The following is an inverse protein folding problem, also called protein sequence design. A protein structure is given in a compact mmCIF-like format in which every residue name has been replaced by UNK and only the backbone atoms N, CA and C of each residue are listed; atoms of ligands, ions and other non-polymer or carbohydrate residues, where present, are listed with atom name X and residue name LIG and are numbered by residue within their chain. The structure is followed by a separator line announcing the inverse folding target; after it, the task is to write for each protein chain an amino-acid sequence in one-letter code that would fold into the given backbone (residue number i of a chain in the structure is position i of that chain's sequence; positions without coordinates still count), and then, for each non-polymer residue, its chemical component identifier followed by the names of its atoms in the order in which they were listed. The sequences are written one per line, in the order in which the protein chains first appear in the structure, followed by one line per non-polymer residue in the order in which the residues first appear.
data_IF_323357397383
#
_entry.id   IF_323357397383
#
_cell.length_a   1.000
_cell.length_b   1.000
_cell.length_c   1.000
_cell.angle_alpha   90.00
_cell.angle_beta   90.00
_cell.angle_gamma   90.00
#
_symmetry.space_group_name_H-M   'P 1'
#
loop_
_entity.id
_entity.type
_entity.pdbx_description
1 polymer ?
#
# COMPACT_ATOMS: atom_id res chain seq x y z
N UNK A 1 -15.20 -27.05 6.02
CA UNK A 1 -15.45 -25.36 5.86
C UNK A 1 -14.34 -25.07 6.46
N UNK A 2 -13.43 -24.39 5.82
CA UNK A 2 -12.23 -23.28 6.38
C UNK A 2 -13.11 -22.18 7.12
N UNK A 3 -12.47 -21.74 8.56
CA UNK A 3 -12.98 -20.39 8.82
C UNK A 3 -13.03 -19.44 7.89
N UNK A 4 -11.93 -19.36 7.11
CA UNK A 4 -11.99 -18.09 6.07
C UNK A 4 -13.84 -18.34 5.09
N UNK A 5 -13.83 -19.76 4.56
CA UNK A 5 -15.33 -19.95 3.88
C UNK A 5 -16.71 -19.43 4.76
N UNK A 6 -16.95 -19.63 5.81
CA UNK A 6 -17.42 -19.63 6.75
C UNK A 6 -17.48 -17.65 6.86
N UNK A 7 -16.16 -17.08 7.29
CA UNK A 7 -16.80 -15.88 6.60
C UNK A 7 -16.85 -14.93 5.85
N UNK A 8 -16.62 -15.38 4.23
CA UNK A 8 -17.20 -14.91 2.81
C UNK A 8 -18.46 -15.18 3.30
N UNK A 9 -18.98 -16.22 3.12
CA UNK A 9 -20.29 -16.66 3.75
C UNK A 9 -20.96 -15.57 4.57
N UNK A 10 -20.77 -15.01 5.47
CA UNK A 10 -20.78 -14.42 6.30
C UNK A 10 -21.15 -13.11 6.10
N UNK A 11 -20.53 -12.53 5.32
CA UNK A 11 -19.92 -11.33 4.69
C UNK A 11 -20.74 -11.13 3.68
N UNK A 12 -21.53 -12.47 2.60
CA UNK A 12 -22.56 -12.15 1.83
C UNK A 12 -24.09 -11.68 2.62
N UNK A 13 -24.14 -11.84 3.68
CA UNK A 13 -25.31 -11.36 4.75
C UNK A 13 -25.13 -9.96 4.52
N UNK A 14 -24.16 -9.01 4.52
CA UNK A 14 -23.83 -7.85 4.51
C UNK A 14 -24.80 -7.30 3.47
N UNK A 15 -23.87 -8.08 2.07
CA UNK A 15 -24.05 -7.42 0.41
C UNK A 15 -23.19 -8.86 -0.34
N UNK A 16 -22.75 -8.27 -1.63
CA UNK A 16 -22.43 -9.11 -2.55
C UNK A 16 -21.02 -9.21 -2.37
N UNK A 17 -19.91 -10.16 -1.46
CA UNK A 17 -18.35 -10.21 -1.93
C UNK A 17 -18.38 -10.26 -3.50
N UNK A 18 -17.25 -9.61 -4.31
CA UNK A 18 -16.88 -8.76 -5.34
C UNK A 18 -16.03 -9.73 -5.68
N UNK A 19 -14.84 -10.09 -5.28
CA UNK A 19 -13.39 -10.53 -5.13
C UNK A 19 -12.99 -10.72 -4.11
N UNK A 20 -12.26 -11.79 -3.53
CA UNK A 20 -11.46 -12.01 -2.64
C UNK A 20 -9.75 -12.57 -2.60
N UNK A 21 -8.93 -12.13 -2.11
CA UNK A 21 -7.63 -12.03 -2.00
C UNK A 21 -7.13 -13.07 -1.29
N UNK A 22 -6.58 -14.31 -1.40
CA UNK A 22 -6.10 -15.44 -0.82
C UNK A 22 -4.90 -15.57 -0.92
N UNK A 23 -4.16 -15.58 0.49
CA UNK A 23 -3.17 -15.99 0.90
C UNK A 23 -2.57 -17.25 1.54
N UNK A 24 -2.40 -18.07 0.90
CA UNK A 24 -1.71 -20.19 1.82
C UNK A 24 -3.28 -20.63 2.00
N UNK A 25 -4.24 -20.03 1.65
CA UNK A 25 -5.72 -20.29 1.76
C UNK A 25 -6.26 -21.29 0.68
N UNK A 26 -7.37 -22.36 1.22
CA UNK A 26 -7.96 -23.07 -0.38
C UNK A 26 -9.60 -23.05 0.24
N UNK A 27 -10.12 -22.44 -0.99
CA UNK A 27 -11.64 -22.77 -0.56
C UNK A 27 -11.91 -23.85 -1.16
N UNK A 28 -13.36 -24.64 -0.93
CA UNK A 28 -13.58 -25.60 -1.50
C UNK A 28 -14.78 -25.84 -0.91
N UNK A 29 -16.05 -25.88 -1.97
CA UNK A 29 -15.88 -25.50 -3.49
C UNK A 29 -15.42 -23.72 -3.61
N UNK A 30 -14.71 -23.47 -4.85
CA UNK A 30 -14.29 -22.36 -4.51
C UNK A 30 -15.38 -21.60 -5.20
N UNK A 31 -16.04 -20.02 -4.33
CA UNK A 31 -16.70 -19.07 -4.56
C UNK A 31 -16.89 -18.79 -6.24
N UNK A 32 -17.84 -18.33 -6.71
CA UNK A 32 -18.15 -17.62 -8.18
C UNK A 32 -18.02 -16.48 -8.07
N UNK A 33 -16.80 -15.54 -7.48
CA UNK A 33 -16.21 -14.43 -7.52
C UNK A 33 -14.94 -14.65 -7.76
N UNK A 34 -14.29 -13.31 -8.62
CA UNK A 34 -12.85 -13.32 -8.93
C UNK A 34 -11.57 -13.67 -7.48
N UNK A 35 -11.11 -14.86 -7.46
CA UNK A 35 -10.19 -15.28 -6.38
C UNK A 35 -8.53 -14.82 -7.27
N UNK A 36 -7.76 -14.26 -6.52
CA UNK A 36 -6.68 -13.56 -6.62
C UNK A 36 -5.77 -14.25 -5.46
N UNK A 37 -4.43 -14.22 -5.93
CA UNK A 37 -3.29 -14.38 -4.90
C UNK A 37 -3.40 -13.17 -4.23
N UNK A 38 -3.15 -12.88 -3.04
CA UNK A 38 -2.68 -11.67 -1.79
C UNK A 38 -1.35 -11.34 -2.34
N UNK A 39 -1.00 -10.25 -3.54
CA UNK A 39 0.12 -10.18 -4.25
C UNK A 39 0.99 -9.22 -3.00
N UNK A 40 0.57 -8.71 -1.77
CA UNK A 40 1.09 -7.49 -0.84
C UNK A 40 2.19 -8.81 -0.30
N UNK A 41 1.81 -9.81 -0.14
CA UNK A 41 2.33 -10.93 0.98
C UNK A 41 3.30 -11.77 0.49
N UNK A 42 2.62 -12.34 -0.70
CA UNK A 42 3.39 -12.92 -1.48
C UNK A 42 4.93 -12.39 -2.25
N UNK A 43 4.85 -11.31 -2.23
CA UNK A 43 6.28 -10.53 -2.39
C UNK A 43 7.08 -10.14 -0.80
N UNK A 44 6.52 -11.09 0.40
CA UNK A 44 7.33 -10.24 1.48
C UNK A 44 7.51 -11.83 2.06
N UNK A 45 8.79 -12.11 1.38
CA UNK A 45 9.61 -13.88 1.45
C UNK A 45 10.41 -13.66 2.48
N UNK A 46 10.83 -12.15 3.23
CA UNK A 46 11.83 -12.20 4.48
C UNK A 46 10.67 -12.55 5.63
N UNK A 47 8.98 -12.64 5.64
CA UNK A 47 8.62 -12.65 6.77
C UNK A 47 7.40 -13.88 6.60
N UNK A 48 7.30 -14.09 8.17
CA UNK A 48 6.20 -15.48 8.73
C UNK A 48 4.94 -14.04 8.36
N UNK A 49 4.39 -14.36 7.40
CA UNK A 49 2.83 -13.70 7.14
C UNK A 49 2.11 -15.38 7.58
N UNK A 50 1.05 -14.83 8.64
CA UNK A 50 0.27 -16.09 8.47
C UNK A 50 -1.16 -16.28 7.19
N UNK A 51 -1.16 -17.19 7.09
CA UNK A 51 -2.68 -17.38 5.93
C UNK A 51 -3.87 -16.70 6.49
N UNK A 52 -4.07 -16.28 5.27
CA UNK A 52 -5.25 -14.97 5.70
C UNK A 52 -5.93 -15.05 4.22
N UNK A 53 -7.18 -14.29 4.18
CA UNK A 53 -8.03 -13.89 2.88
C UNK A 53 -8.20 -12.66 3.17
N UNK A 54 -8.74 -11.37 2.03
CA UNK A 54 -9.34 -10.29 2.41
C UNK A 54 -10.69 -10.52 1.10
N UNK A 55 -11.59 -9.97 1.38
CA UNK A 55 -12.64 -9.39 0.98
C UNK A 55 -12.90 -8.66 0.35
N UNK A 56 -13.67 -8.16 -1.26
CA UNK A 56 -14.17 -7.08 -1.39
C UNK A 56 -15.72 -7.29 -1.50
N UNK A 57 -16.36 -6.25 -0.29
CA UNK A 57 -17.38 -6.60 0.00
C UNK A 57 -18.53 -5.43 -0.32
N UNK A 58 -19.60 -5.30 -1.02
CA UNK A 58 -20.51 -4.02 -1.46
C UNK A 58 -21.56 -3.63 -0.74
N UNK A 59 -22.03 -2.95 0.38
CA UNK A 59 -22.94 -2.47 1.46
C UNK A 59 -24.52 -3.11 0.69
N UNK A 60 -25.03 -3.70 0.80
CA UNK A 60 -26.16 -3.76 -0.01
C UNK A 60 -27.33 -2.34 0.13
N UNK A 61 -27.20 -1.68 1.46
CA UNK A 61 -28.28 -0.55 1.36
C UNK A 61 -27.64 0.61 0.81
N UNK A 62 -25.92 0.91 0.74
CA UNK A 62 -24.88 1.91 0.53
C UNK A 62 -24.84 1.71 -1.33
N UNK A 63 -24.25 0.50 -1.35
CA UNK A 63 -23.35 0.37 -2.34
C UNK A 63 -22.17 0.70 -2.68
N UNK A 64 -21.46 0.94 -0.71
CA UNK A 64 -20.51 1.47 -0.56
C UNK A 64 -19.73 -0.03 -0.57
N UNK A 65 -18.33 0.22 -0.77
CA UNK A 65 -17.19 -0.94 -0.72
C UNK A 65 -16.05 -1.01 0.40
N UNK A 66 -15.79 -2.13 0.67
CA UNK A 66 -15.00 -2.30 2.07
C UNK A 66 -14.49 -3.26 1.43
N UNK A 67 -13.40 -3.52 2.07
CA UNK A 67 -12.04 -4.44 2.15
C UNK A 67 -12.06 -5.00 3.13
N UNK A 68 -12.00 -6.64 3.66
CA UNK A 68 -11.91 -7.32 4.73
C UNK A 68 -11.01 -7.99 4.83
N UNK A 69 -10.45 -8.36 6.02
CA UNK A 69 -9.26 -9.44 5.94
C UNK A 69 -9.79 -10.19 7.14
N UNK A 70 -9.72 -11.54 6.67
CA UNK A 70 -9.82 -12.51 7.57
C UNK A 70 -8.18 -13.06 8.04
N UNK A 71 -7.79 -13.52 9.06
CA UNK A 71 -6.53 -13.81 9.50
C UNK A 71 -6.79 -15.22 11.18
N UNK A 72 -7.23 -16.41 10.61
CA UNK A 72 -7.73 -16.95 11.76
C UNK A 72 -7.03 -17.35 12.67
N UNK A 73 -4.98 -17.30 12.45
CA UNK A 73 -4.68 -17.94 13.08
C UNK A 73 -3.99 -17.10 14.48
N UNK A 74 -5.00 -15.88 13.90
CA UNK A 74 -4.70 -14.67 15.30
C UNK A 74 -5.87 -13.96 15.96
N UNK A 75 -7.18 -14.86 15.45
CA UNK A 75 -8.71 -14.76 15.45
C UNK A 75 -8.51 -12.80 15.15
N UNK A 76 -8.45 -12.43 14.24
CA UNK A 76 -8.61 -11.36 14.00
C UNK A 76 -9.33 -10.69 12.64
N UNK A 77 -9.61 -9.92 12.91
CA UNK A 77 -10.52 -8.77 11.72
C UNK A 77 -9.83 -7.97 11.30
N UNK A 78 -9.75 -7.70 10.19
CA UNK A 78 -9.24 -6.23 9.74
C UNK A 78 -9.89 -5.46 8.66
N UNK A 79 -9.91 -4.42 9.18
CA UNK A 79 -11.18 -3.44 7.82
C UNK A 79 -10.50 -2.72 7.05
N UNK A 80 -10.18 -2.58 5.78
CA UNK A 80 -8.88 -1.84 5.36
C UNK A 80 -9.63 -1.34 4.99
N UNK A 81 -9.24 0.78 5.19
CA UNK A 81 -10.04 2.15 4.76
C UNK A 81 -9.25 2.47 3.45
N UNK A 82 -7.86 1.62 3.10
CA UNK A 82 -6.73 2.48 2.22
C UNK A 82 -7.00 1.78 1.08
N UNK A 83 -7.58 0.81 0.58
CA UNK A 83 -7.87 0.41 -0.52
C UNK A 83 -9.52 0.78 -0.96
N UNK A 84 -10.17 1.03 0.06
CA UNK A 84 -11.53 1.56 -0.68
C UNK A 84 -12.05 3.25 -0.24
N UNK A 85 -10.30 3.80 0.07
CA UNK A 85 -10.67 5.48 0.21
C UNK A 85 -11.49 6.08 -0.26
N UNK A 86 -12.59 6.48 -0.20
CA UNK A 86 -13.71 7.39 -0.60
C UNK A 86 -14.36 6.50 -1.67
N UNK A 87 -14.34 5.23 -1.14
CA UNK A 87 -15.67 4.27 -1.67
C UNK A 87 -16.57 3.93 -0.46
N UNK A 88 -16.48 4.62 1.07
CA UNK A 88 -17.44 4.12 1.90
C UNK A 88 -18.11 5.33 2.84
N UNK A 89 -19.08 5.48 2.72
CA UNK A 89 -19.58 6.11 3.98
C UNK A 89 -19.31 5.62 5.34
N UNK A 90 -18.98 6.73 6.69
CA UNK A 90 -18.55 5.92 8.37
C UNK A 90 -20.49 5.63 8.07
N UNK A 91 -21.44 5.80 7.97
CA UNK A 91 -22.95 4.85 8.41
C UNK A 91 -22.79 3.24 7.98
N UNK A 92 -22.22 3.20 6.54
CA UNK A 92 -21.92 2.03 5.90
C UNK A 92 -21.26 1.20 6.72
N UNK A 93 -20.06 2.09 7.18
CA UNK A 93 -18.54 1.33 7.87
C UNK A 93 -19.05 0.61 9.27
N UNK A 94 -19.95 1.58 9.80
CA UNK A 94 -20.41 1.51 10.88
C UNK A 94 -21.70 -0.21 11.15
N UNK A 95 -22.39 -0.27 10.25
CA UNK A 95 -23.25 -1.32 9.71
C UNK A 95 -22.07 -2.27 9.45
N UNK A 96 -21.30 -2.70 8.75
CA UNK A 96 -20.10 -3.48 8.58
C UNK A 96 -19.47 -3.77 10.06
N UNK A 97 -18.93 -2.70 10.66
CA UNK A 97 -18.42 -3.45 12.02
C UNK A 97 -19.77 -3.58 13.29
N UNK A 98 -20.87 -3.35 12.92
CA UNK A 98 -21.85 -4.05 14.24
C UNK A 98 -22.30 -5.73 12.86
N UNK A 99 -22.37 -6.03 11.66
CA UNK A 99 -22.16 -7.34 11.34
C UNK A 99 -21.15 -7.79 11.73
N UNK A 100 -19.67 -7.66 11.33
CA UNK A 100 -18.38 -8.16 11.86
C UNK A 100 -18.59 -8.87 13.43
N UNK A 101 -18.93 -7.19 14.72
CA UNK A 101 -18.70 -8.24 16.08
C UNK A 101 -19.84 -8.88 16.18
N UNK A 102 -21.26 -9.02 15.53
CA UNK A 102 -22.36 -9.85 15.73
C UNK A 102 -21.45 -11.64 15.06
N UNK A 103 -21.33 -11.96 13.83
CA UNK A 103 -21.18 -13.11 13.64
C UNK A 103 -19.62 -13.34 13.99
N UNK A 104 -18.66 -12.46 14.51
CA UNK A 104 -17.34 -13.09 15.11
C UNK A 104 -17.22 -12.68 16.50
N UNK A 105 -18.01 -12.48 17.36
CA UNK A 105 -17.75 -12.37 18.84
C UNK A 105 -16.46 -12.52 19.37
N UNK A 106 -15.65 -14.10 18.93
CA UNK A 106 -14.37 -14.22 19.52
C UNK A 106 -13.18 -13.18 19.02
N UNK A 107 -13.27 -12.84 18.13
CA UNK A 107 -12.32 -12.32 17.04
C UNK A 107 -12.26 -10.63 17.30
N UNK A 108 -11.11 -9.99 17.28
CA UNK A 108 -10.65 -8.94 17.31
C UNK A 108 -10.20 -8.20 15.91
N UNK A 109 -12.14 -7.17 15.67
CA UNK A 109 -11.86 -6.27 14.92
C UNK A 109 -10.70 -5.51 14.52
N UNK A 110 -9.88 -4.89 13.82
CA UNK A 110 -9.42 -3.77 14.09
C UNK A 110 -9.62 -2.79 12.71
N UNK A 111 -9.51 -1.58 12.91
CA UNK A 111 -9.48 -1.01 11.85
C UNK A 111 -7.84 -0.74 10.98
N UNK A 112 -7.26 -0.87 9.64
CA UNK A 112 -6.49 -0.22 9.02
C UNK A 112 -6.31 0.71 8.28
N UNK A 113 -5.86 1.82 9.03
CA UNK A 113 -6.39 3.48 8.23
C UNK A 113 -4.83 4.29 7.65
N UNK A 114 -4.95 4.57 6.63
CA UNK A 114 -4.31 5.40 6.01
C UNK A 114 -3.02 5.93 6.44
N UNK A 115 -1.47 5.41 6.18
CA UNK A 115 -0.44 5.96 6.75
C UNK A 115 0.07 7.13 5.81
N UNK A 116 0.60 8.04 6.71
CA UNK A 116 1.24 9.31 5.93
C UNK A 116 2.60 8.68 5.77
N UNK A 117 3.17 7.85 6.87
CA UNK A 117 4.75 7.61 6.65
C UNK A 117 4.75 6.52 4.85
N UNK A 118 3.71 5.79 4.64
CA UNK A 118 3.64 5.07 3.73
C UNK A 118 3.12 5.51 2.66
N UNK A 119 2.69 7.10 2.44
CA UNK A 119 2.20 7.85 1.35
C UNK A 119 0.64 7.48 0.89
N UNK A 120 0.07 6.66 2.02
CA UNK A 120 -1.46 6.15 1.15
C UNK A 120 -2.40 7.19 0.70
N UNK A 121 -2.49 8.07 1.27
CA UNK A 121 -3.43 9.29 0.06
C UNK A 121 -2.78 9.67 -1.10
N UNK A 122 -1.39 9.62 -1.27
CA UNK A 122 -0.92 10.20 -2.65
C UNK A 122 -0.82 8.63 -3.51
N UNK A 123 -0.83 7.57 -2.95
CA UNK A 123 -1.27 6.06 -3.55
C UNK A 123 -2.29 5.90 -4.21
N UNK A 124 -3.36 6.39 -3.37
CA UNK A 124 -4.68 6.39 -3.41
C UNK A 124 -5.42 7.69 -4.65
N UNK A 125 -4.60 8.75 -4.72
CA UNK A 125 -5.15 9.81 -5.29
C UNK A 125 -4.46 9.46 -7.10
N UNK A 126 -3.59 8.69 -6.95
CA UNK A 126 -2.84 8.12 -8.15
C UNK A 126 -3.41 7.16 -9.05
N UNK A 127 -4.10 6.12 -7.60
CA UNK A 127 -5.32 5.10 -8.51
C UNK A 127 -6.15 5.91 -8.80
N UNK A 128 -6.50 6.61 -8.04
CA UNK A 128 -8.36 7.27 -8.78
C UNK A 128 -8.03 8.02 -9.85
N UNK A 129 -6.79 8.73 -9.77
CA UNK A 129 -6.88 9.40 -11.18
C UNK A 129 -6.83 8.62 -12.41
N UNK A 130 -6.62 7.56 -12.80
CA UNK A 130 -7.09 6.34 -13.53
C UNK A 130 -8.18 5.74 -13.48
N UNK A 131 -8.08 4.74 -12.66
CA UNK A 131 -9.48 4.27 -12.37
C UNK A 131 -9.90 3.76 -10.86
N UNK A 132 -11.19 3.90 -10.76
CA UNK A 132 -11.57 3.46 -9.29
C UNK A 132 -11.52 1.99 -9.58
N UNK A 133 -11.70 1.75 -7.99
CA UNK A 133 -11.63 0.85 -7.51
C UNK A 133 -13.35 -0.10 -7.69
N UNK A 134 -14.56 0.76 -7.99
CA UNK A 134 -15.98 0.45 -7.89
C UNK A 134 -15.97 -0.10 -9.61
N UNK A 135 -15.04 0.94 -10.94
CA UNK A 135 -14.78 0.47 -11.76
C UNK A 135 -13.95 -0.88 -12.29
N UNK A 136 -13.63 -1.20 -11.16
CA UNK A 136 -12.57 -2.53 -12.01
C UNK A 136 -13.23 -3.31 -11.11
N UNK A 137 -14.49 -3.31 -10.13
CA UNK A 137 -14.81 -4.56 -9.54
C UNK A 137 -16.50 -4.81 -10.01
N UNK A 138 -16.73 -3.41 -10.59
CA UNK A 138 -18.32 -3.63 -10.66
C UNK A 138 -18.72 -3.08 -12.52
N UNK A 139 -17.71 -2.57 -13.19
CA UNK A 139 -18.00 -1.61 -14.76
C UNK A 139 -18.02 -2.89 -15.15
N UNK A 140 -19.19 -2.70 -16.31
CA UNK A 140 -19.46 -3.50 -17.43
C UNK A 140 -18.35 -3.58 -18.29
N UNK A 141 -18.19 -2.66 -18.85
CA UNK A 141 -17.11 -2.28 -20.05
C UNK A 141 -15.84 -2.58 -19.33
N UNK A 142 -15.23 -4.15 -19.50
CA UNK A 142 -14.31 -4.86 -19.02
C UNK A 142 -12.63 -4.22 -20.39
N UNK A 143 -13.15 -3.41 -21.37
CA UNK A 143 -12.04 -3.17 -21.71
C UNK A 143 -12.12 -1.79 -21.75
N UNK A 144 -12.77 -0.57 -21.64
CA UNK A 144 -12.18 0.36 -21.15
C UNK A 144 -11.67 0.24 -19.86
N UNK A 145 -12.02 -0.45 -18.72
CA UNK A 145 -11.74 -0.33 -17.22
C UNK A 145 -10.20 -1.01 -17.50
N UNK A 146 -9.85 -2.02 -18.65
CA UNK A 146 -8.91 -2.40 -18.75
C UNK A 146 -7.60 -1.29 -19.51
N UNK A 147 -7.94 -0.88 -20.21
CA UNK A 147 -7.27 0.51 -20.73
C UNK A 147 -6.93 1.29 -19.81
N UNK A 148 -7.71 1.73 -18.83
CA UNK A 148 -7.34 2.45 -17.45
C UNK A 148 -6.63 1.88 -16.46
N UNK A 149 -6.60 0.53 -16.44
CA UNK A 149 -5.49 -0.47 -15.54
C UNK A 149 -4.63 -0.16 -16.23
N UNK A 150 -4.11 -0.24 -17.25
CA UNK A 150 -2.88 -0.16 -18.39
C UNK A 150 -1.96 1.17 -17.89
N UNK A 151 -3.13 1.93 -18.20
CA UNK A 151 -2.34 3.79 -17.98
C UNK A 151 -1.67 3.57 -16.80
N UNK A 152 -2.18 3.30 -16.04
CA UNK A 152 -1.99 2.79 -14.30
C UNK A 152 -0.80 1.74 -13.94
N UNK A 153 -0.20 1.11 -14.61
CA UNK A 153 0.60 0.44 -14.93
C UNK A 153 1.57 1.11 -15.36
N UNK A 154 1.38 2.20 -16.51
CA UNK A 154 2.38 3.01 -17.07
C UNK A 154 2.86 3.80 -16.05
N UNK A 155 1.53 4.53 -15.52
CA UNK A 155 2.11 5.33 -14.45
C UNK A 155 3.23 5.27 -13.20
N UNK A 156 2.48 3.78 -12.67
CA UNK A 156 3.24 2.52 -11.90
C UNK A 156 4.77 2.88 -12.30
N UNK A 157 4.92 2.24 -13.25
CA UNK A 157 6.52 2.03 -13.90
C UNK A 157 7.36 3.41 -14.05
N UNK A 158 6.42 4.53 -14.62
CA UNK A 158 7.06 5.70 -14.58
C UNK A 158 7.46 6.72 -13.04
N UNK A 159 6.78 5.91 -12.18
CA UNK A 159 7.06 6.43 -10.85
C UNK A 159 8.10 5.67 -10.35
N UNK A 160 8.24 4.37 -10.83
CA UNK A 160 9.43 3.63 -10.52
C UNK A 160 10.93 3.42 -10.84
N UNK A 161 10.84 4.08 -12.25
CA UNK A 161 11.74 5.10 -12.79
C UNK A 161 12.41 6.25 -12.23
N UNK A 162 11.53 7.16 -11.70
CA UNK A 162 11.79 8.54 -11.01
C UNK A 162 12.32 7.87 -9.70
N UNK A 163 12.01 7.08 -8.49
CA UNK A 163 12.55 6.71 -7.41
C UNK A 163 13.65 6.39 -7.97
N UNK A 164 13.69 5.39 -8.54
CA UNK A 164 15.62 4.76 -9.17
C UNK A 164 16.36 6.31 -9.28
N UNK A 165 16.21 6.93 -10.03
CA UNK A 165 16.89 8.21 -10.40
C UNK A 165 17.06 8.80 -8.88
N UNK A 166 16.16 8.81 -8.17
CA UNK A 166 16.06 9.30 -7.12
C UNK A 166 17.36 8.99 -6.15
N UNK A 167 17.29 7.17 -6.04
CA UNK A 167 17.74 6.64 -5.27
C UNK A 167 19.81 6.67 -5.65
N UNK A 168 19.61 6.98 -7.50
CA UNK A 168 21.06 6.83 -7.48
C UNK A 168 21.61 8.64 -7.46
N UNK A 169 20.67 9.57 -7.58
CA UNK A 169 21.32 10.56 -7.07
C UNK A 169 22.00 10.70 -5.70
N UNK A 170 20.74 9.96 -4.74
CA UNK A 170 21.53 10.08 -3.04
C UNK A 170 22.66 9.23 -3.09
N UNK A 171 22.90 8.05 -4.06
CA UNK A 171 24.17 7.25 -3.88
C UNK A 171 25.50 8.11 -4.37
N UNK A 172 25.08 8.61 -5.59
CA UNK A 172 26.00 8.81 -6.51
C UNK A 172 27.03 10.38 -6.51
N UNK A 173 25.52 11.13 -6.16
CA UNK A 173 25.89 12.65 -6.40
C UNK A 173 25.85 13.10 -4.40
N UNK A 174 24.77 13.11 -4.01
CA UNK A 174 24.83 13.49 -2.65
C UNK A 174 25.46 12.92 -1.53
N UNK A 175 25.92 11.56 -1.42
CA UNK A 175 27.14 10.71 -1.01
C UNK A 175 28.16 11.73 -0.94
N UNK A 176 28.89 11.55 -2.09
CA UNK A 176 30.45 11.63 -2.32
C UNK A 176 30.21 13.28 -2.27
N UNK A 177 29.23 14.38 -2.39
CA UNK A 177 29.33 15.79 -2.06
C UNK A 177 29.39 16.10 -0.52
N UNK A 178 29.16 15.27 0.39
CA UNK A 178 29.20 15.21 1.75
C UNK A 178 30.02 14.76 2.44
N UNK A 179 30.86 13.92 0.96
CA UNK A 179 32.05 13.78 2.37
C UNK A 179 33.07 15.03 1.80
N UNK A 180 33.04 15.00 0.60
CA UNK A 180 34.28 16.46 -0.15
C UNK A 180 33.76 17.55 0.95
N UNK A 181 32.19 17.51 1.40
CA UNK A 181 31.88 19.18 2.06
C UNK A 181 32.22 18.60 3.93
N UNK A 182 31.84 17.10 4.26
CA UNK A 182 32.78 17.03 5.68
C UNK A 182 34.06 17.32 5.89
N UNK A 183 34.78 16.80 4.66
CA UNK A 183 36.30 17.16 4.89
C UNK A 183 36.63 18.36 4.86
N UNK A 184 36.60 19.18 3.93
CA UNK A 184 36.38 20.54 3.58
C UNK A 184 36.15 21.08 4.83
N UNK A 185 34.93 20.87 5.49
CA UNK A 185 34.73 21.62 6.76
C UNK A 185 35.43 21.28 7.95
N UNK A 186 35.86 20.26 7.95
CA UNK A 186 36.73 19.59 9.26
C UNK A 186 37.98 20.25 9.06
N UNK A 187 38.51 20.82 7.85
CA UNK A 187 40.12 21.21 7.55
C UNK A 187 40.08 22.60 7.31
N UNK A 188 39.18 23.04 6.64
CA UNK A 188 39.07 24.70 6.60
C UNK A 188 38.63 25.49 8.05
N UNK A 189 37.60 24.56 8.74
CA UNK A 189 37.52 24.71 10.05
C UNK A 189 38.99 24.69 10.81
N UNK A 190 39.53 24.30 11.01
CA UNK A 190 40.67 24.14 11.73
C UNK A 190 41.56 24.88 11.37
N UNK A 191 41.51 25.97 10.43
CA UNK A 191 42.75 27.00 9.87
C UNK A 191 42.09 28.18 10.98
N UNK A 192 41.06 28.01 11.51
CA UNK A 192 40.30 28.96 12.05
C UNK A 192 40.65 29.24 13.62
N UNK A 193 41.29 28.11 14.24
CA UNK A 193 41.35 28.13 15.28
C UNK A 193 41.95 28.95 16.11
N UNK A 194 42.60 29.53 15.36
CA UNK A 194 43.71 30.47 16.00
C UNK A 194 42.86 32.31 16.15
N UNK A 195 42.05 31.78 15.32
CA UNK A 195 40.79 33.11 15.62
C UNK A 195 39.87 33.03 16.17
N UNK A 196 38.82 32.06 16.56
CA UNK A 196 37.57 31.36 16.65
C UNK A 196 38.07 30.55 18.05
N UNK A 197 39.46 30.20 18.68
CA UNK A 197 39.57 28.91 19.72
C UNK A 197 38.98 27.65 19.55
N UNK A 198 39.53 26.48 19.74
CA UNK A 198 39.07 24.81 19.63
C UNK A 198 37.46 25.05 19.79
N UNK A 199 37.28 25.89 21.05
CA UNK A 199 35.55 25.58 21.02
C UNK A 199 34.45 26.11 20.13
N UNK A 200 35.42 27.47 19.56
CA UNK A 200 34.43 27.73 18.35
C UNK A 200 34.62 27.14 17.22
N UNK A 201 35.56 26.06 16.68
CA UNK A 201 35.73 25.75 16.29
C UNK A 201 35.04 24.38 15.89
N UNK A 202 35.15 23.77 16.96
CA UNK A 202 34.41 22.32 17.42
C UNK A 202 32.52 22.70 17.53
N UNK A 203 32.26 23.63 17.82
CA UNK A 203 30.94 23.81 17.62
C UNK A 203 30.44 24.19 16.22
N UNK A 204 30.89 24.80 15.98
CA UNK A 204 30.65 25.26 14.14
C UNK A 204 31.11 23.91 13.17
N UNK A 205 31.67 22.87 13.30
CA UNK A 205 31.82 21.62 13.06
C UNK A 205 30.83 20.62 13.40
N UNK A 206 30.47 20.52 14.45
CA UNK A 206 29.07 19.66 14.60
C UNK A 206 28.03 20.35 14.18
N UNK A 207 27.89 21.78 14.11
CA UNK A 207 26.40 22.33 13.30
C UNK A 207 26.50 22.07 11.96
N UNK A 208 27.81 22.08 11.07
CA UNK A 208 27.57 21.62 10.15
C UNK A 208 27.56 20.45 9.44
N UNK A 209 28.08 19.48 10.07
CA UNK A 209 27.91 18.20 10.00
C UNK A 209 26.39 17.59 10.14
N UNK A 210 26.07 18.41 11.48
CA UNK A 210 24.68 18.04 11.91
C UNK A 210 23.46 18.43 10.72
N UNK A 211 24.04 19.85 9.99
CA UNK A 211 23.16 20.08 8.86
C UNK A 211 23.15 19.00 7.73
N UNK A 212 24.29 18.57 6.87
CA UNK A 212 24.83 17.90 6.13
C UNK A 212 23.83 16.28 6.16
N UNK A 213 24.22 15.37 7.62
CA UNK A 213 23.99 15.06 8.00
C UNK A 213 22.05 14.68 7.67
N UNK A 214 21.32 16.26 8.46
CA UNK A 214 20.33 15.99 8.11
C UNK A 214 19.44 16.02 6.60
N UNK A 215 20.22 16.65 5.79
CA UNK A 215 20.24 16.89 4.31
C UNK A 215 19.83 15.67 3.93
N UNK A 216 21.55 14.30 4.15
CA UNK A 216 21.10 13.10 3.72
C UNK A 216 20.41 12.68 4.04
N UNK A 217 19.93 12.54 5.70
CA UNK A 217 18.58 11.40 5.75
C UNK A 217 17.51 12.16 5.35
N UNK A 218 17.43 13.44 5.05
CA UNK A 218 15.96 13.97 4.43
C UNK A 218 16.00 13.21 3.08
N UNK A 219 17.43 13.26 1.87
CA UNK A 219 17.19 13.03 0.70
C UNK A 219 17.14 11.53 0.66
N UNK A 220 17.41 10.66 1.21
CA UNK A 220 17.62 8.98 1.32
C UNK A 220 16.33 8.50 1.54
N UNK A 221 15.84 9.29 2.42
CA UNK A 221 13.86 9.03 3.28
C UNK A 221 13.20 9.09 2.34
N UNK A 222 13.27 10.20 1.48
CA UNK A 222 12.49 10.72 0.48
C UNK A 222 12.49 9.53 -0.57
N UNK A 223 13.92 9.12 -1.32
CA UNK A 223 13.95 8.02 -2.23
C UNK A 223 13.39 6.48 -2.00
N UNK A 224 13.39 6.25 -0.73
CA UNK A 224 12.95 5.46 -0.12
C UNK A 224 11.52 5.07 -0.09
N UNK A 225 11.16 6.40 0.37
CA UNK A 225 9.46 7.12 0.29
C UNK A 225 8.94 7.06 -1.00
N UNK A 226 9.64 7.28 -2.14
CA UNK A 226 9.31 7.16 -3.83
C UNK A 226 9.28 5.82 -4.01
N UNK A 227 9.86 4.87 -3.65
CA UNK A 227 10.20 3.90 -4.22
C UNK A 227 8.85 3.00 -3.60
N UNK A 228 8.26 3.07 -2.17
CA UNK A 228 7.39 2.35 -1.62
C UNK A 228 5.89 2.88 -2.47
N UNK A 229 6.13 4.33 -2.18
CA UNK A 229 4.72 4.70 -3.16
C UNK A 229 4.48 4.14 -4.79
N UNK A 230 5.71 4.18 -5.57
CA UNK A 230 5.51 3.14 -6.69
C UNK A 230 5.38 1.67 -6.84
N UNK A 231 5.96 0.90 -5.56
CA UNK A 231 5.68 -0.52 -6.04
C UNK A 231 4.37 -0.26 -5.23
N UNK A 232 3.93 0.41 -4.30
CA UNK A 232 2.63 0.15 -4.34
C UNK A 232 1.02 0.26 -5.57
N UNK A 233 1.57 1.71 -5.68
CA UNK A 233 0.94 1.93 -7.40
C UNK A 233 0.68 0.72 -8.24
N UNK A 234 1.72 0.25 -8.67
CA UNK A 234 2.38 -0.92 -9.15
C UNK A 234 1.37 -2.11 -8.79
N UNK A 235 1.54 -2.98 -7.86
CA UNK A 235 0.88 -3.68 -6.94
C UNK A 235 -0.63 -3.55 -6.92
N UNK A 236 -1.09 -2.21 -6.89
CA UNK A 236 -2.92 -1.78 -7.25
C UNK A 236 -2.67 -2.22 -8.77
N UNK A 237 -2.18 -1.51 -9.44
CA UNK A 237 -2.47 -2.16 -11.43
C UNK A 237 -2.59 -3.70 -11.64
N UNK A 238 -1.55 -4.32 -11.19
CA UNK A 238 -1.46 -5.75 -10.84
C UNK A 238 -2.56 -6.31 -10.54
N UNK A 239 -3.04 -6.29 -9.32
CA UNK A 239 -4.04 -6.55 -8.73
C UNK A 239 -5.57 -6.20 -9.21
N UNK A 240 -6.09 -5.12 -10.29
CA UNK A 240 -6.57 -4.94 -10.96
C UNK A 240 -7.23 -5.85 -11.95
N UNK A 241 -5.25 -5.35 -12.82
CA UNK A 241 -5.45 -6.55 -13.90
C UNK A 241 -5.91 -8.14 -13.46
N UNK A 242 -5.56 -8.45 -12.30
CA UNK A 242 -6.40 -9.97 -12.02
C UNK A 242 -7.44 -9.99 -12.18
N UNK A 243 -8.28 -9.04 -11.15
CA UNK A 243 -9.47 -8.59 -11.02
C UNK A 243 -10.54 -8.83 -12.27
N UNK A 244 -9.53 -8.24 -13.17
CA UNK A 244 -10.19 -8.00 -14.74
C UNK A 244 -10.45 -9.34 -15.32
N UNK A 245 -9.24 -10.07 -15.28
CA UNK A 245 -8.94 -11.11 -15.95
C UNK A 245 -9.63 -12.49 -15.30
N UNK A 246 -9.94 -12.43 -14.09
CA UNK A 246 -10.97 -13.43 -13.37
C UNK A 246 -12.35 -13.24 -13.87
N UNK A 247 -12.65 -11.84 -13.76
CA UNK A 247 -14.05 -11.30 -13.87
C UNK A 247 -14.20 -12.07 -16.00
N UNK A 248 -13.70 -11.57 -16.90
CA UNK A 248 -13.56 -12.39 -18.04
C UNK A 248 -13.96 -13.73 -17.85
N UNK A 249 -12.78 -14.33 -17.27
CA UNK A 249 -12.69 -15.93 -16.65
C UNK A 249 -14.42 -16.63 -16.77
N UNK A 250 -14.97 -15.75 -15.66
CA UNK A 250 -15.92 -16.01 -14.71
C UNK A 250 -17.47 -15.79 -15.82
N UNK A 251 -17.34 -14.78 -16.50
CA UNK A 251 -18.33 -14.43 -18.11
C UNK A 251 -17.87 -14.99 -19.13
N UNK A 252 -17.26 -15.61 -19.43
CA UNK A 252 -16.92 -16.62 -20.80
C UNK A 252 -16.11 -15.68 -21.71
N UNK A 253 -15.61 -14.37 -21.10
CA UNK A 253 -15.14 -13.30 -22.27
C UNK A 253 -13.75 -14.02 -22.52
N UNK A 254 -13.60 -15.33 -23.11
CA UNK A 254 -12.03 -15.89 -23.05
C UNK A 254 -11.40 -15.78 -24.70
#
# INVERSE_FOLDING_TARGET
MTDVQRALEALGTFGPVLAAKLYRVKLDPPPAVPMLPCLDHEAMLHQVVPPHAAAYVQDKASGDLHEVVFIPERWRIEVDTVSTAGSNTPESHARLLALLAAQFPGDRVVISGPSWWRGDRRVVAACRAQVSLADVLLGRDIGAVKTAVDRLQTVGALMEKQSRVASWAVRTVTGPILAVAGFVTYQGLGLFTGRLGERGVTTLRYVVVSLLGTAFLYFGLKAVHLTEMSNRVWKRAAEYSLILAERRRLQGLG
#
